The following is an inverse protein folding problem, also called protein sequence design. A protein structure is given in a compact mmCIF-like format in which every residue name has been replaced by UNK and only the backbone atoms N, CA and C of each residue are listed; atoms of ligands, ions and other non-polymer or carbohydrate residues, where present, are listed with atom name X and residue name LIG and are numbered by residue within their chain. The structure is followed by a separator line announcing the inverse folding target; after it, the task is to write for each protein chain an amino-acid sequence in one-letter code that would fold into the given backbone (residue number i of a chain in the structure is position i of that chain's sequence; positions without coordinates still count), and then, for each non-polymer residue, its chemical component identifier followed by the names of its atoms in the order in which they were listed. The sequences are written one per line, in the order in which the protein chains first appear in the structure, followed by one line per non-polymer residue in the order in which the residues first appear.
data_IF_754053153123
#
_entry.id   IF_754053153123
#
_cell.length_a   1.000
_cell.length_b   1.000
_cell.length_c   1.000
_cell.angle_alpha   90.00
_cell.angle_beta   90.00
_cell.angle_gamma   90.00
#
_symmetry.space_group_name_H-M   'P 1'
#
loop_
_entity.id
_entity.type
_entity.pdbx_description
1 polymer ?
#
# COMPACT_ATOMS: atom_id res chain seq x y z
N UNK A 1 -1.74 -5.17 -12.91
CA UNK A 1 -1.42 -6.66 -13.73
C UNK A 1 -2.75 -7.36 -13.11
N UNK A 2 -3.47 -8.15 -14.17
CA UNK A 2 -4.50 -8.70 -14.55
C UNK A 2 -5.66 -7.89 -14.07
N UNK A 3 -6.05 -6.92 -15.02
CA UNK A 3 -6.78 -5.84 -14.33
C UNK A 3 -6.75 -4.71 -12.61
N UNK A 4 -5.98 -5.12 -11.92
CA UNK A 4 -5.41 -4.84 -10.75
C UNK A 4 -4.86 -3.84 -11.21
N UNK A 5 -4.40 -2.80 -10.01
CA UNK A 5 -3.81 -1.76 -9.35
C UNK A 5 -2.68 -2.24 -8.62
N UNK A 6 -1.75 -1.44 -8.60
CA UNK A 6 -0.84 -1.86 -7.78
C UNK A 6 0.48 -0.60 -7.67
N UNK A 7 0.39 -0.31 -5.89
CA UNK A 7 1.11 0.81 -5.80
C UNK A 7 2.32 0.45 -4.72
N UNK A 8 3.51 0.94 -4.43
CA UNK A 8 4.44 0.93 -3.67
C UNK A 8 3.70 1.02 -2.52
N UNK A 9 4.19 0.43 -1.32
CA UNK A 9 3.14 0.22 -0.22
C UNK A 9 3.75 1.91 0.51
N UNK A 10 4.54 2.12 0.77
CA UNK A 10 5.42 3.32 1.26
C UNK A 10 4.98 4.76 0.79
N UNK A 11 5.10 4.54 -0.62
CA UNK A 11 4.36 5.57 -1.44
C UNK A 11 2.94 6.21 -1.22
N UNK A 12 2.12 4.74 -1.08
CA UNK A 12 1.07 5.33 -0.32
C UNK A 12 0.93 5.72 0.92
N UNK A 13 1.71 5.27 1.98
CA UNK A 13 1.59 5.55 3.28
C UNK A 13 2.19 7.33 3.07
N UNK A 14 2.94 7.64 2.90
CA UNK A 14 3.72 8.72 2.60
C UNK A 14 2.11 9.72 2.22
N UNK A 15 1.80 8.89 0.71
CA UNK A 15 0.89 10.08 0.19
C UNK A 15 -0.14 10.75 1.14
N UNK A 16 -0.68 9.50 2.28
CA UNK A 16 -1.66 9.37 3.00
C UNK A 16 -1.76 9.84 4.40
N UNK A 17 -0.56 10.47 4.39
CA UNK A 17 0.44 10.67 5.86
C UNK A 17 -0.71 11.86 6.11
N UNK A 18 -0.96 12.50 7.39
CA UNK A 18 -1.72 13.65 7.71
C UNK A 18 -3.39 13.47 7.55
N UNK A 19 -3.85 12.78 6.91
CA UNK A 19 -4.89 12.27 6.98
C UNK A 19 -5.96 11.31 7.68
N UNK A 20 -7.30 11.39 7.70
CA UNK A 20 -8.14 10.24 9.00
C UNK A 20 -7.93 8.93 8.27
N UNK A 21 -6.97 7.97 7.71
CA UNK A 21 -7.05 6.82 7.00
C UNK A 21 -5.40 6.77 7.13
N UNK A 22 -4.51 7.59 7.42
CA UNK A 22 -3.01 8.07 7.56
C UNK A 22 -2.36 6.05 7.98
N UNK A 23 -1.49 5.84 7.61
CA UNK A 23 -0.83 4.33 8.42
C UNK A 23 0.70 4.61 8.26
N UNK A 24 1.49 4.34 9.13
CA UNK A 24 2.71 3.89 8.86
C UNK A 24 3.21 2.60 7.79
N UNK A 25 4.69 2.08 7.90
CA UNK A 25 5.33 1.21 7.23
C UNK A 25 6.54 0.79 7.90
N UNK A 26 6.82 0.20 8.55
CA UNK A 26 8.34 0.07 9.05
C UNK A 26 8.53 -1.72 8.23
N UNK A 27 9.52 -1.59 7.83
CA UNK A 27 10.70 -3.03 7.20
C UNK A 27 11.54 -3.45 8.69
N UNK A 28 11.59 -5.06 8.85
CA UNK A 28 12.34 -6.16 9.67
C UNK A 28 13.19 -6.74 8.89
N UNK A 29 14.42 -6.58 9.06
CA UNK A 29 15.13 -7.27 8.07
C UNK A 29 15.38 -8.38 8.56
N UNK A 30 15.37 -8.52 9.73
CA UNK A 30 15.71 -10.10 10.68
C UNK A 30 14.54 -10.98 10.34
N UNK A 31 13.00 -10.56 10.00
CA UNK A 31 11.47 -11.10 9.86
C UNK A 31 11.70 -11.23 8.73
N UNK A 32 11.80 -10.45 7.73
CA UNK A 32 11.51 -9.90 6.12
C UNK A 32 9.89 -9.88 6.46
N UNK A 33 9.95 -8.66 6.77
CA UNK A 33 8.45 -8.24 7.59
C UNK A 33 7.91 -6.91 7.47
N UNK A 34 7.21 -6.47 6.41
CA UNK A 34 6.44 -5.32 6.77
C UNK A 34 5.49 -5.21 7.11
N UNK A 35 5.67 -4.05 8.59
CA UNK A 35 4.92 -3.88 9.17
C UNK A 35 3.87 -2.51 9.09
N UNK A 36 2.42 -2.61 8.77
CA UNK A 36 1.30 -1.82 8.83
C UNK A 36 1.23 -1.29 10.21
N UNK A 37 1.24 0.37 10.49
CA UNK A 37 0.73 0.39 11.96
C UNK A 37 -0.81 1.16 11.24
N UNK A 38 -2.09 1.02 11.56
CA UNK A 38 -2.73 2.27 11.05
C UNK A 38 -3.04 3.34 12.22
N UNK A 39 -3.37 4.19 11.53
CA UNK A 39 -3.71 5.57 12.23
C UNK A 39 -2.33 6.54 12.49
N UNK A 40 -1.42 6.18 12.12
CA UNK A 40 -0.24 6.25 12.46
C UNK A 40 0.61 7.47 11.31
N UNK A 41 1.25 8.58 11.09
CA UNK A 41 1.99 9.39 10.49
C UNK A 41 2.72 8.53 9.81
N UNK A 42 3.32 8.74 8.60
CA UNK A 42 4.46 7.76 8.02
C UNK A 42 5.23 8.79 8.72
N UNK A 43 6.60 7.65 8.65
CA UNK A 43 7.75 8.13 8.97
C UNK A 43 8.74 7.88 7.87
N UNK A 44 8.98 9.43 7.37
CA UNK A 44 9.96 8.92 6.85
C UNK A 44 11.73 8.37 6.96
N UNK A 45 11.87 7.38 6.08
CA UNK A 45 13.04 7.19 6.07
C UNK A 45 13.94 7.31 4.98
N UNK A 46 15.11 8.33 5.23
CA UNK A 46 16.01 8.76 4.21
C UNK A 46 17.02 7.83 3.36
N UNK A 47 16.69 6.34 3.64
CA UNK A 47 17.73 5.31 3.07
C UNK A 47 16.54 4.70 2.00
N UNK A 48 15.57 5.09 2.27
CA UNK A 48 14.30 4.34 1.08
C UNK A 48 13.16 5.40 0.79
N UNK A 49 13.76 6.38 -0.33
CA UNK A 49 13.20 7.43 -0.35
C UNK A 49 11.69 6.84 -1.24
N UNK A 50 10.81 7.70 -1.07
CA UNK A 50 9.34 7.84 -1.69
C UNK A 50 8.70 8.27 -2.68
N UNK A 51 8.02 8.11 -3.36
CA UNK A 51 7.35 9.22 -4.46
C UNK A 51 8.66 9.11 -5.23
N UNK A 52 9.45 8.10 -6.06
CA UNK A 52 10.03 8.46 -6.65
C UNK A 52 9.99 7.74 -8.27
N UNK A 53 10.04 8.43 -9.52
CA UNK A 53 9.52 7.11 -10.61
C UNK A 53 10.34 5.70 -10.47
N UNK A 54 8.95 5.01 -10.76
CA UNK A 54 9.23 3.58 -10.80
C UNK A 54 10.12 3.43 -12.16
N UNK A 55 11.14 2.18 -11.60
CA UNK A 55 11.98 1.41 -12.74
C UNK A 55 11.22 0.37 -12.52
N UNK A 56 10.93 -0.25 -13.89
CA UNK A 56 9.63 -1.66 -14.18
C UNK A 56 11.09 -2.32 -14.20
N UNK A 57 11.27 -3.07 -12.94
CA UNK A 57 12.32 -4.37 -13.09
C UNK A 57 11.70 -5.70 -12.11
N UNK A 58 11.91 -6.34 -13.25
CA UNK A 58 10.88 -7.82 -13.20
C UNK A 58 10.41 -8.14 -12.29
N UNK A 59 9.34 -7.85 -12.07
CA UNK A 59 8.60 -7.85 -10.53
C UNK A 59 8.45 -9.41 -10.37
N UNK A 60 8.48 -9.74 -9.38
CA UNK A 60 8.32 -11.08 -8.64
C UNK A 60 7.46 -11.04 -7.64
N UNK A 61 6.58 -12.07 -7.35
CA UNK A 61 5.48 -12.06 -6.23
C UNK A 61 6.62 -11.99 -5.07
N UNK A 62 6.05 -11.22 -3.99
CA UNK A 62 6.72 -10.89 -3.06
C UNK A 62 6.71 -11.70 -1.54
N UNK A 63 8.25 -11.80 -1.22
CA UNK A 63 7.72 -13.29 -0.16
C UNK A 63 8.30 -12.86 1.20
N UNK A 64 7.83 -11.22 1.26
CA UNK A 64 8.00 -10.36 2.51
C UNK A 64 6.30 -10.63 3.35
N UNK A 65 6.62 -10.85 4.32
CA UNK A 65 5.73 -11.26 5.71
C UNK A 65 4.78 -9.25 5.72
N UNK A 66 3.80 -9.21 5.55
CA UNK A 66 2.85 -7.81 6.16
C UNK A 66 2.03 -7.85 7.27
N UNK A 67 2.08 -7.57 7.59
CA UNK A 67 1.25 -7.14 9.06
C UNK A 67 0.67 -6.20 9.26
N UNK A 68 -0.87 -5.92 9.65
CA UNK A 68 -1.06 -4.83 10.45
C UNK A 68 -1.69 -4.92 11.60
N UNK A 69 -1.03 -3.97 11.83
CA UNK A 69 -1.42 -3.54 14.01
C UNK A 69 -1.23 -5.39 14.29
N UNK A 70 0.19 -5.67 14.00
CA UNK A 70 0.56 -6.87 14.90
C UNK A 70 0.01 -8.51 15.02
N UNK A 71 -1.21 -8.06 13.71
CA UNK A 71 -1.88 -9.05 13.07
C UNK A 71 -1.28 -9.57 11.38
N UNK A 72 -0.98 -11.18 11.36
CA UNK A 72 -0.76 -11.66 9.70
C UNK A 72 -1.84 -10.95 8.75
N UNK A 73 -1.30 -10.20 7.42
CA UNK A 73 -1.98 -9.85 6.69
C UNK A 73 -1.74 -10.39 5.19
N UNK A 74 -2.19 -10.68 4.48
CA UNK A 74 -2.02 -10.84 3.00
C UNK A 74 -2.56 -10.39 2.11
N UNK A 75 -1.91 -9.28 1.80
CA UNK A 75 -2.32 -8.86 0.28
C UNK A 75 -1.47 -9.53 -0.88
N UNK A 76 -1.95 -9.15 -2.31
CA UNK A 76 -0.91 -10.18 -2.70
C UNK A 76 -0.25 -8.86 -3.25
N UNK A 77 1.04 -8.97 -3.22
CA UNK A 77 2.36 -7.97 -3.23
C UNK A 77 3.37 -8.51 -4.28
N UNK A 78 4.03 -7.47 -5.03
CA UNK A 78 4.93 -8.13 -5.95
C UNK A 78 6.22 -7.19 -5.33
N UNK A 79 6.94 -8.13 -5.17
CA UNK A 79 8.16 -7.33 -5.30
C UNK A 79 9.32 -6.49 -6.36
N UNK A 80 9.21 -5.39 -6.49
CA UNK A 80 9.96 -4.69 -7.77
C UNK A 80 10.93 -3.50 -7.47
N UNK A 81 12.49 -4.44 -7.55
CA UNK A 81 13.37 -3.44 -6.94
C UNK A 81 13.72 -3.50 -5.58
N UNK A 82 12.91 -4.31 -4.45
CA UNK A 82 13.12 -4.17 -3.72
C UNK A 82 12.21 -4.03 -2.86
N UNK A 83 11.02 -2.81 -3.54
CA UNK A 83 10.05 -2.27 -3.20
C UNK A 83 9.13 -3.19 -2.72
N UNK A 84 8.12 -3.05 -1.92
CA UNK A 84 6.50 -4.19 -2.24
C UNK A 84 5.24 -3.00 -2.26
N UNK A 85 5.18 -3.64 -3.97
CA UNK A 85 3.75 -3.54 -4.77
C UNK A 85 2.69 -4.20 -4.15
N UNK A 86 1.78 -3.38 -3.79
CA UNK A 86 0.67 -4.00 -3.34
C UNK A 86 -0.73 -3.65 -4.10
N UNK A 87 -1.24 -4.76 -3.88
CA UNK A 87 -2.45 -4.49 -4.55
C UNK A 87 -4.00 -3.62 -3.89
N UNK A 88 -3.78 -2.88 -4.86
CA UNK A 88 -4.60 -1.73 -3.52
C UNK A 88 -5.85 -1.36 -3.37
N UNK A 89 -6.82 -2.42 -4.16
CA UNK A 89 -7.68 -2.23 -3.37
C UNK A 89 -7.89 -3.58 -2.25
N UNK A 90 -7.03 -4.33 -1.80
CA UNK A 90 -7.35 -5.28 -0.82
C UNK A 90 -6.57 -4.37 0.25
N UNK A 91 -5.18 -3.76 0.56
CA UNK A 91 -5.04 -2.41 1.33
C UNK A 91 -5.62 -1.76 1.55
N UNK A 92 -6.49 -0.58 0.72
CA UNK A 92 -7.59 -0.29 0.78
C UNK A 92 -9.15 -1.13 1.65
N UNK A 93 -8.99 -2.37 1.66
CA UNK A 93 -9.83 -3.01 2.19
C UNK A 93 -9.07 -3.24 3.76
N UNK A 94 -8.39 -3.69 3.66
CA UNK A 94 -7.64 -4.09 4.94
C UNK A 94 -8.01 -2.38 5.93
N UNK A 95 -7.25 -1.52 5.26
CA UNK A 95 -7.78 -0.45 6.27
C UNK A 95 -8.54 0.63 6.49
N UNK A 96 -9.66 -0.13 5.71
CA UNK A 96 -11.28 0.41 5.94
C UNK A 96 -11.06 2.53 5.19
N UNK A 97 -10.37 2.09 3.60
CA UNK A 97 -10.19 3.58 3.08
C UNK A 97 -10.86 3.61 1.83
N UNK A 98 -11.89 4.43 1.69
CA UNK A 98 -12.63 4.54 0.69
C UNK A 98 -11.58 4.57 -0.95
N UNK A 99 -12.49 3.86 -1.82
CA UNK A 99 -11.60 3.76 -3.30
C UNK A 99 -12.90 3.30 -3.97
N UNK A 100 -12.76 4.09 -5.09
CA UNK A 100 -13.97 3.82 -6.28
C UNK A 100 -13.25 4.13 -7.57
N UNK A 101 -13.63 3.60 -8.12
CA UNK A 101 -13.38 3.64 -9.69
C UNK A 101 -14.17 4.06 -10.58
N UNK A 102 -13.99 5.28 -11.85
CA UNK A 102 -14.67 6.11 -12.92
C UNK A 102 -14.05 5.39 -13.90
N UNK A 103 -15.75 4.95 -14.91
CA UNK A 103 -15.05 4.00 -15.76
C UNK A 103 -14.58 5.32 -17.08
N UNK A 104 -15.41 6.33 -16.96
CA UNK A 104 -15.69 7.33 -17.88
C UNK A 104 -14.13 8.10 -17.55
N UNK A 105 -13.37 8.24 -16.86
CA UNK A 105 -12.37 8.74 -17.00
C UNK A 105 -10.99 7.61 -16.63
N UNK A 106 -11.25 6.49 -16.47
CA UNK A 106 -10.43 5.52 -16.48
C UNK A 106 -9.76 5.83 -15.19
N UNK A 107 -10.21 6.66 -14.01
CA UNK A 107 -9.45 6.55 -12.84
C UNK A 107 -10.02 6.07 -11.84
N UNK A 108 -9.10 6.32 -10.96
CA UNK A 108 -9.13 5.61 -9.47
C UNK A 108 -8.95 6.21 -8.29
N UNK A 109 -10.46 6.56 -7.70
CA UNK A 109 -10.45 7.88 -6.44
C UNK A 109 -10.15 6.89 -5.07
N UNK A 110 -9.34 7.82 -4.09
CA UNK A 110 -8.93 7.10 -2.84
C UNK A 110 -9.63 8.22 -2.32
N UNK A 111 -10.21 8.08 -0.98
CA UNK A 111 -10.67 8.98 -0.17
C UNK A 111 -10.63 8.47 1.25
N UNK A 112 -9.79 8.88 1.99
CA UNK A 112 -9.93 8.95 3.65
C UNK A 112 -10.63 8.99 4.30
N UNK A 113 -11.76 10.21 4.36
CA UNK A 113 -12.97 10.27 4.99
C UNK A 113 -13.98 9.47 4.75
N UNK A 114 -13.53 8.29 3.23
CA UNK A 114 -14.60 7.32 3.29
C UNK A 114 -14.15 5.77 3.86
N UNK A 115 -15.32 5.21 4.41
CA UNK A 115 -14.90 3.69 4.35
C UNK A 115 -14.82 3.42 3.26
N UNK A 116 -13.81 2.13 3.62
CA UNK A 116 -14.24 1.43 1.53
C UNK A 116 -15.47 0.74 1.34
N UNK A 117 -16.04 0.54 0.33
CA UNK A 117 -17.23 -0.35 0.02
C UNK A 117 -16.39 -1.56 -0.70
N UNK A 118 -16.69 -2.25 -1.00
CA UNK A 118 -16.58 -3.58 -2.11
C UNK A 118 -17.33 -3.06 -3.26
N UNK A 119 -16.62 -2.87 -4.62
CA UNK A 119 -17.32 -2.50 -5.60
C UNK A 119 -18.32 -4.21 -5.65
N UNK A 120 -19.65 -3.75 -5.93
CA UNK A 120 -20.62 -4.79 -7.04
C UNK A 120 -19.95 -5.55 -8.21
#
# INVERSE_FOLDING_TARGET
INGNNFLKLRDLAYILSGTTKQFNVGYTLATNTAAITSLTAYVNDPSNPVNLPIELKNPQVSSQIVTLDGKSAYPVAYNVAGSNYVNLRQVCAMLDIGLTYSASTNTITVTTANSYTPGL
#
